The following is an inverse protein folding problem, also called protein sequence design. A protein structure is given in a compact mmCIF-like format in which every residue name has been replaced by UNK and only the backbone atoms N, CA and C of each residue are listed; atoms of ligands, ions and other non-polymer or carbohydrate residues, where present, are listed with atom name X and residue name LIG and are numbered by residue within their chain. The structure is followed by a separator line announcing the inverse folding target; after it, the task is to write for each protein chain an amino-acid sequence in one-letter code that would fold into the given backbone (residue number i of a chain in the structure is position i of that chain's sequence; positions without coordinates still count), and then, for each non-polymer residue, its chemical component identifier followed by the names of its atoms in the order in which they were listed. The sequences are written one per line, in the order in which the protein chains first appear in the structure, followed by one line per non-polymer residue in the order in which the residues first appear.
data_IF_450868326818
#
_entry.id   IF_450868326818
#
_cell.length_a   1.000
_cell.length_b   1.000
_cell.length_c   1.000
_cell.angle_alpha   90.00
_cell.angle_beta   90.00
_cell.angle_gamma   90.00
#
_symmetry.space_group_name_H-M   'P 1'
#
loop_
_entity.id
_entity.type
_entity.pdbx_description
1 polymer ?
#
# COMPACT_ATOMS: atom_id res chain seq x y z
N UNK A 1 11.01 -37.86 22.97
CA UNK A 1 12.11 -37.06 22.70
C UNK A 1 12.49 -36.58 21.59
N UNK A 2 11.16 -35.85 20.57
CA UNK A 2 11.39 -35.83 19.31
C UNK A 2 11.32 -34.48 18.73
N UNK A 3 11.38 -33.14 20.05
CA UNK A 3 11.59 -31.77 19.56
C UNK A 3 12.71 -31.23 19.17
N UNK A 4 13.69 -32.34 19.33
CA UNK A 4 14.88 -32.07 19.06
C UNK A 4 15.39 -31.99 17.50
N UNK A 5 15.14 -32.82 16.68
CA UNK A 5 15.04 -32.87 15.18
C UNK A 5 14.10 -31.61 14.39
N UNK A 6 12.86 -31.99 14.34
CA UNK A 6 12.19 -30.90 13.92
C UNK A 6 12.45 -29.11 14.19
N UNK A 7 13.16 -28.78 15.22
CA UNK A 7 13.77 -27.57 15.74
C UNK A 7 14.90 -27.50 14.83
N UNK A 8 15.84 -28.39 14.67
CA UNK A 8 17.30 -28.41 14.15
C UNK A 8 16.75 -28.20 12.62
N UNK A 9 16.05 -28.98 11.83
CA UNK A 9 15.53 -28.92 10.55
C UNK A 9 14.66 -27.53 10.23
N UNK A 10 13.77 -26.71 10.72
CA UNK A 10 13.55 -25.10 10.78
C UNK A 10 15.02 -24.60 11.10
N UNK A 11 15.70 -24.70 11.57
CA UNK A 11 17.01 -23.38 11.63
C UNK A 11 17.91 -23.77 10.55
N UNK A 12 17.89 -25.19 9.95
CA UNK A 12 18.88 -25.40 8.65
C UNK A 12 18.26 -25.02 7.42
N UNK A 13 16.21 -25.24 7.29
CA UNK A 13 15.99 -24.43 6.64
C UNK A 13 15.99 -22.97 6.93
N UNK A 14 15.90 -22.61 7.17
CA UNK A 14 16.01 -20.78 7.39
C UNK A 14 17.52 -20.40 7.19
N UNK A 15 18.22 -20.96 7.19
CA UNK A 15 19.50 -20.97 7.42
C UNK A 15 20.12 -20.59 6.06
N UNK A 16 19.68 -21.68 4.84
CA UNK A 16 19.58 -22.23 3.34
C UNK A 16 18.79 -20.97 2.48
N UNK A 17 17.47 -20.50 2.92
CA UNK A 17 16.98 -19.44 2.22
C UNK A 17 17.67 -18.08 2.41
N UNK A 18 18.20 -18.34 3.70
CA UNK A 18 18.87 -17.00 4.44
C UNK A 18 20.57 -16.48 3.31
N UNK A 19 20.76 -17.79 3.23
CA UNK A 19 21.99 -18.02 2.25
C UNK A 19 21.85 -17.57 0.55
N UNK A 20 20.44 -18.31 0.22
CA UNK A 20 20.28 -17.94 -1.48
C UNK A 20 19.54 -17.02 -1.56
N UNK A 21 19.32 -16.19 -0.38
CA UNK A 21 18.64 -14.29 -0.59
C UNK A 21 19.79 -13.69 -0.33
N UNK A 22 20.83 -14.17 -0.02
CA UNK A 22 22.19 -13.45 0.25
C UNK A 22 23.11 -13.15 -1.11
N UNK A 23 22.70 -14.72 -1.46
CA UNK A 23 23.32 -15.07 -3.18
C UNK A 23 22.70 -14.19 -3.97
N UNK A 24 21.58 -13.86 -3.87
CA UNK A 24 20.69 -13.46 -5.10
C UNK A 24 20.28 -11.37 -4.93
N UNK A 25 21.70 -11.24 -3.52
CA UNK A 25 21.44 -9.59 -3.20
C UNK A 25 20.10 -8.94 -2.80
N UNK A 26 19.29 -10.24 -2.48
CA UNK A 26 18.26 -9.91 -1.69
C UNK A 26 17.95 -9.17 -0.56
N UNK A 27 17.90 -7.75 -0.30
CA UNK A 27 17.66 -7.29 0.97
C UNK A 27 16.75 -7.88 2.04
N UNK A 28 16.63 -7.96 3.28
CA UNK A 28 15.00 -8.23 3.91
C UNK A 28 15.17 -7.61 4.81
N UNK A 29 13.69 -6.79 4.79
CA UNK A 29 13.21 -5.43 5.49
C UNK A 29 12.12 -6.40 6.55
N UNK A 30 12.60 -5.93 7.62
CA UNK A 30 11.81 -6.28 9.05
C UNK A 30 10.83 -5.20 9.45
N UNK A 31 9.91 -5.09 9.17
CA UNK A 31 8.43 -3.97 10.08
C UNK A 31 7.84 -4.13 10.96
N UNK A 32 8.16 -3.84 11.89
CA UNK A 32 7.00 -4.07 12.91
C UNK A 32 5.39 -3.09 12.97
N UNK A 33 4.80 -3.74 12.45
CA UNK A 33 3.40 -2.85 12.88
C UNK A 33 2.08 -3.05 13.36
N UNK A 34 1.19 -2.33 14.03
CA UNK A 34 -0.26 -2.32 14.44
C UNK A 34 -0.91 -3.47 14.00
N UNK A 35 -1.35 -3.78 15.06
CA UNK A 35 -2.40 -5.49 15.13
C UNK A 35 -3.43 -5.08 14.12
N UNK A 36 -3.66 -5.85 13.50
CA UNK A 36 -5.03 -5.47 12.35
C UNK A 36 -4.53 -5.31 10.55
N UNK A 37 -3.36 -4.37 10.87
CA UNK A 37 -2.60 -3.62 9.34
C UNK A 37 -2.23 -4.81 8.36
N UNK A 38 -1.86 -5.85 8.75
CA UNK A 38 -1.73 -6.92 8.14
C UNK A 38 -2.51 -7.35 7.53
N UNK A 39 -4.26 -7.46 8.16
CA UNK A 39 -5.01 -8.00 7.76
C UNK A 39 -5.74 -7.24 6.79
N UNK A 40 -5.80 -5.79 6.58
CA UNK A 40 -6.22 -4.66 6.23
C UNK A 40 -5.10 -4.56 4.59
N UNK A 41 -4.04 -5.22 4.66
CA UNK A 41 -3.19 -5.18 3.38
C UNK A 41 -3.20 -6.98 3.03
N UNK A 42 -3.52 -7.89 3.56
CA UNK A 42 -4.07 -8.97 2.94
C UNK A 42 -5.28 -9.03 2.34
N UNK A 43 -5.96 -8.08 2.70
CA UNK A 43 -7.71 -7.86 2.03
C UNK A 43 -7.41 -7.02 0.70
N UNK A 44 -6.22 -6.17 1.28
CA UNK A 44 -5.92 -5.37 -0.18
C UNK A 44 -5.67 -6.40 -1.86
N UNK A 45 -4.86 -7.28 -1.13
CA UNK A 45 -4.06 -8.13 -2.10
C UNK A 45 -5.36 -8.50 -3.04
N UNK A 46 -5.98 -9.21 -1.92
CA UNK A 46 -6.79 -10.45 -2.93
C UNK A 46 -8.05 -9.54 -3.34
N UNK A 47 -8.45 -8.42 -2.79
CA UNK A 47 -9.51 -7.05 -4.10
C UNK A 47 -8.28 -6.76 -4.95
N UNK A 48 -7.40 -6.89 -5.28
CA UNK A 48 -6.23 -5.76 -6.15
C UNK A 48 -5.70 -7.30 -7.10
N UNK A 49 -5.62 -8.32 -6.47
CA UNK A 49 -4.84 -9.56 -7.71
C UNK A 49 -3.48 -10.01 -7.42
N UNK A 50 -2.82 -8.99 -6.37
CA UNK A 50 -1.52 -9.81 -5.76
C UNK A 50 -1.88 -10.98 -4.86
N UNK A 51 -0.82 -12.06 -5.50
CA UNK A 51 -0.47 -12.89 -4.85
C UNK A 51 0.51 -13.37 -3.42
N UNK A 52 1.55 -12.21 -4.03
CA UNK A 52 2.53 -11.96 -2.51
C UNK A 52 2.41 -10.75 -2.06
N UNK A 53 3.12 -10.70 -1.04
CA UNK A 53 2.75 -9.65 -0.26
C UNK A 53 4.35 -8.66 -0.75
N UNK A 54 5.05 -9.24 -0.76
CA UNK A 54 6.07 -8.59 -1.63
C UNK A 54 6.31 -7.54 -2.59
N UNK A 55 5.32 -8.24 -3.54
CA UNK A 55 4.93 -8.00 -4.95
C UNK A 55 4.27 -6.43 -4.54
N UNK A 56 3.29 -6.50 -3.25
CA UNK A 56 2.52 -5.38 -3.35
C UNK A 56 3.45 -4.35 -2.74
N UNK A 57 3.95 -5.13 -1.78
CA UNK A 57 5.02 -3.82 -1.33
C UNK A 57 6.12 -3.30 -2.35
N UNK A 58 6.61 -4.12 -3.11
CA UNK A 58 7.34 -3.80 -4.27
C UNK A 58 6.67 -2.42 -5.08
N UNK A 59 5.91 -2.39 -5.38
CA UNK A 59 4.94 -1.39 -6.39
C UNK A 59 4.33 -0.64 -5.41
N UNK A 60 3.88 -0.70 -4.24
CA UNK A 60 3.56 0.43 -3.88
C UNK A 60 4.93 1.51 -3.46
N UNK A 61 6.04 0.86 -3.20
CA UNK A 61 8.00 1.48 -3.27
C UNK A 61 7.73 2.23 -4.62
N UNK A 62 7.64 1.25 -5.69
CA UNK A 62 7.99 1.84 -6.89
C UNK A 62 7.03 3.40 -7.27
N UNK A 63 5.83 2.93 -6.72
CA UNK A 63 4.72 4.12 -6.83
C UNK A 63 4.66 5.27 -6.28
N UNK A 64 5.23 4.99 -5.23
CA UNK A 64 6.10 6.12 -4.52
C UNK A 64 7.67 6.93 -4.98
N UNK A 65 8.18 6.56 -5.26
CA UNK A 65 9.64 6.86 -5.94
C UNK A 65 9.22 7.14 -7.39
N UNK A 66 8.44 6.78 -8.33
CA UNK A 66 7.73 7.41 -9.16
C UNK A 66 7.26 9.24 -9.24
N UNK A 67 6.84 9.49 -8.15
CA UNK A 67 6.39 10.71 -7.79
C UNK A 67 7.33 11.53 -8.05
N UNK A 68 6.97 12.79 -8.23
CA UNK A 68 7.49 14.18 -7.93
C UNK A 68 7.40 14.42 -6.42
N UNK A 69 8.95 15.06 -6.09
CA UNK A 69 9.18 14.92 -5.18
C UNK A 69 8.88 15.70 -3.54
N UNK A 70 7.99 16.46 -3.75
CA UNK A 70 7.17 17.62 -3.33
C UNK A 70 5.59 16.81 -3.42
N UNK A 71 5.14 15.93 -4.15
CA UNK A 71 4.14 14.68 -4.07
C UNK A 71 4.56 13.82 -2.89
N UNK A 72 6.20 13.33 -2.88
CA UNK A 72 6.43 12.22 -2.07
C UNK A 72 6.09 13.21 -0.54
N UNK A 73 6.51 14.78 -0.29
CA UNK A 73 6.97 15.30 0.94
C UNK A 73 5.29 15.42 1.29
N UNK A 74 4.39 15.29 0.58
CA UNK A 74 3.01 15.68 0.77
C UNK A 74 2.37 14.51 1.21
N UNK A 75 2.25 13.45 0.62
CA UNK A 75 1.92 11.82 1.13
C UNK A 75 2.42 11.74 2.57
N UNK A 76 4.08 12.08 2.79
CA UNK A 76 4.50 11.12 4.00
C UNK A 76 3.94 12.29 5.20
N UNK A 77 3.70 13.23 4.69
CA UNK A 77 2.99 14.41 6.15
C UNK A 77 1.74 13.67 6.63
N UNK A 78 0.58 13.50 5.16
CA UNK A 78 -0.31 12.86 5.37
C UNK A 78 -0.59 11.95 4.85
N UNK A 79 -0.31 10.33 5.38
CA UNK A 79 -0.28 9.64 4.29
C UNK A 79 -2.10 8.99 4.07
N UNK A 80 -2.83 9.71 4.97
CA UNK A 80 -4.33 9.33 4.58
C UNK A 80 -4.64 10.64 3.65
N UNK A 81 -3.75 11.32 2.98
CA UNK A 81 -3.99 12.41 2.61
C UNK A 81 -4.65 11.54 1.21
N UNK A 82 -5.85 12.78 0.42
CA UNK A 82 -6.30 12.55 -1.18
C UNK A 82 -5.25 12.23 -2.52
N UNK A 83 -5.15 12.18 -3.17
CA UNK A 83 -4.12 11.89 -4.34
C UNK A 83 -4.29 13.09 -4.84
N UNK A 84 -5.25 13.96 -4.89
CA UNK A 84 -4.94 15.54 -5.85
C UNK A 84 -5.69 16.35 -4.19
N UNK A 85 -4.89 17.99 -4.23
CA UNK A 85 -4.95 18.67 -3.59
C UNK A 85 -6.41 19.16 -4.08
N UNK A 86 -7.19 19.75 -2.92
CA UNK A 86 -8.63 20.50 -3.59
C UNK A 86 -8.14 21.60 -3.07
N UNK A 87 -8.23 22.23 -3.92
CA UNK A 87 -7.62 23.81 -3.93
C UNK A 87 -9.41 24.74 -3.99
N UNK A 88 -8.93 26.23 -2.90
CA UNK A 88 -10.40 26.83 -3.32
C UNK A 88 -10.96 26.93 -4.30
N UNK A 89 -9.94 27.24 -5.21
CA UNK A 89 -10.19 27.69 -6.84
C UNK A 89 -11.14 25.87 -7.16
N UNK A 90 -10.32 24.83 -7.12
CA UNK A 90 -10.57 23.62 -7.52
C UNK A 90 -12.15 23.62 -6.87
N UNK A 91 -12.51 23.62 -5.84
CA UNK A 91 -13.52 23.58 -5.28
C UNK A 91 -15.01 24.19 -5.37
N UNK A 92 -14.20 25.82 -5.74
CA UNK A 92 -15.66 26.37 -5.97
C UNK A 92 -15.63 26.10 -8.04
N UNK A 93 -14.54 25.62 -8.55
CA UNK A 93 -15.37 25.18 -9.78
C UNK A 93 -16.13 23.53 -9.92
N UNK A 94 -15.98 23.00 -9.09
CA UNK A 94 -16.68 21.81 -8.58
C UNK A 94 -17.99 22.68 -7.93
N UNK A 95 -17.98 23.55 -6.87
CA UNK A 95 -19.06 23.46 -6.97
C UNK A 95 -20.41 24.37 -7.82
N UNK A 96 -20.01 25.11 -8.30
CA UNK A 96 -20.54 25.46 -9.63
C UNK A 96 -20.90 24.98 -10.56
N UNK A 97 -20.01 24.00 -11.32
CA UNK A 97 -19.99 23.15 -11.96
C UNK A 97 -21.93 21.98 -11.74
N UNK A 98 -21.73 21.42 -10.16
CA UNK A 98 -22.65 20.34 -9.63
C UNK A 98 -24.12 21.12 -9.61
N UNK A 99 -24.12 22.48 -8.67
CA UNK A 99 -25.15 23.26 -8.86
C UNK A 99 -25.63 23.82 -10.48
N UNK A 100 -24.68 23.74 -11.52
CA UNK A 100 -25.29 24.18 -12.85
C UNK A 100 -26.10 22.76 -13.53
N UNK A 101 -25.47 21.35 -13.19
CA UNK A 101 -26.01 20.32 -13.79
C UNK A 101 -27.30 19.88 -13.15
N UNK A 102 -27.57 20.66 -11.77
CA UNK A 102 -28.30 19.61 -10.33
C UNK A 102 -29.47 21.01 -11.00
N UNK A 103 -29.39 21.78 -11.30
CA UNK A 103 -30.58 22.86 -12.09
C UNK A 103 -31.17 22.43 -13.59
N UNK A 104 -29.60 21.89 -14.21
CA UNK A 104 -30.61 21.21 -15.73
C UNK A 104 -30.76 19.54 -16.00
N UNK A 105 -30.86 19.28 -14.72
CA UNK A 105 -31.37 17.84 -13.99
C UNK A 105 -32.03 17.99 -13.05
N UNK A 106 -32.75 18.01 -12.34
CA UNK A 106 -33.37 17.90 -11.30
C UNK A 106 -33.94 16.42 -10.61
N UNK A 107 -33.91 15.42 -11.70
CA UNK A 107 -34.32 14.33 -11.70
C UNK A 107 -33.49 13.59 -10.81
N UNK A 108 -32.99 13.00 -9.78
CA UNK A 108 -33.10 11.96 -8.66
C UNK A 108 -33.48 12.50 -7.37
N UNK A 109 -34.10 13.47 -7.49
CA UNK A 109 -34.82 13.58 -6.00
C UNK A 109 -36.08 12.84 -6.05
N UNK A 110 -36.04 11.44 -5.61
CA UNK A 110 -37.23 10.63 -5.15
C UNK A 110 -36.81 9.96 -4.00
#
# INVERSE_FOLDING_TARGET
MEKKGAAKHSADYRERQNAEKARLGIETVKVDMPIGVKSGITRAMKDHGYSQMQELWQDLVLSFLSMPHEEQTRRLRKPDASAFVITPKLARQFDRGSRRELARDSGDAT
#
